data_IF_113215322377
#
_entry.id   IF_113215322377
#
_cell.length_a   1.000
_cell.length_b   1.000
_cell.length_c   1.000
_cell.angle_alpha   90.00
_cell.angle_beta   90.00
_cell.angle_gamma   90.00
#
_symmetry.space_group_name_H-M   'P 1'
#
loop_
_entity.id
_entity.type
_entity.pdbx_description
1 polymer ?
#
# COMPACT_ATOMS: atom_id res chain seq x y z
N UNK A 1 12.63 33.36 -32.85
CA UNK A 1 11.16 33.19 -33.56
C UNK A 1 10.12 33.09 -33.33
N UNK A 2 9.06 34.48 -32.60
CA UNK A 2 8.31 35.08 -33.53
C UNK A 2 7.26 34.40 -33.86
N UNK A 3 6.40 34.11 -33.15
CA UNK A 3 4.32 34.66 -33.72
C UNK A 3 3.91 35.81 -32.73
N UNK A 4 3.57 36.25 -32.65
CA UNK A 4 2.57 37.43 -31.44
C UNK A 4 1.40 37.42 -31.83
N UNK A 5 0.32 37.62 -32.04
CA UNK A 5 -0.99 37.80 -32.44
C UNK A 5 -1.85 38.46 -31.49
N UNK A 6 -2.87 39.16 -31.73
CA UNK A 6 -3.15 40.49 -30.62
C UNK A 6 -4.63 40.48 -30.05
N UNK A 7 -4.88 40.79 -28.64
CA UNK A 7 -6.21 40.98 -28.33
C UNK A 7 -7.59 41.44 -28.78
N UNK A 8 -8.82 41.15 -28.56
CA UNK A 8 -9.68 41.95 -28.82
C UNK A 8 -9.96 42.62 -27.95
N UNK A 9 -11.05 43.75 -28.47
CA UNK A 9 -11.13 44.83 -28.05
C UNK A 9 -12.82 45.04 -28.04
N UNK A 10 -13.79 45.78 -27.21
CA UNK A 10 -14.95 46.33 -26.99
C UNK A 10 -15.71 45.58 -26.75
N UNK A 11 -16.53 46.17 -25.71
CA UNK A 11 -17.88 46.18 -25.14
C UNK A 11 -18.28 46.71 -23.83
N UNK A 12 -18.22 47.78 -24.16
CA UNK A 12 -18.74 48.88 -23.00
C UNK A 12 -20.76 48.87 -23.53
N UNK A 13 -21.89 48.82 -22.79
CA UNK A 13 -23.12 48.28 -22.92
C UNK A 13 -23.57 49.15 -21.24
N UNK A 14 -24.53 49.48 -20.96
CA UNK A 14 -25.55 50.02 -20.36
C UNK A 14 -25.14 49.41 -18.83
N UNK A 15 -25.49 50.41 -18.63
CA UNK A 15 -25.89 50.67 -17.25
C UNK A 15 -27.70 50.15 -17.16
N UNK A 16 -27.79 49.13 -16.62
CA UNK A 16 -29.23 48.82 -16.16
C UNK A 16 -29.67 49.35 -14.84
N UNK A 17 -30.97 49.26 -14.81
CA UNK A 17 -31.83 50.28 -13.12
C UNK A 17 -31.46 49.31 -12.00
N UNK A 18 -31.63 50.51 -10.99
CA UNK A 18 -31.63 50.03 -9.48
C UNK A 18 -33.46 49.65 -9.14
N UNK A 19 -33.34 48.52 -9.51
CA UNK A 19 -34.42 47.65 -9.70
C UNK A 19 -34.33 47.00 -7.85
N UNK A 20 -35.34 47.15 -6.92
CA UNK A 20 -35.90 47.14 -5.63
C UNK A 20 -35.75 45.56 -5.62
N UNK A 21 -35.18 44.36 -5.43
CA UNK A 21 -35.77 42.72 -5.50
C UNK A 21 -36.37 42.98 -4.19
N UNK A 22 -37.60 43.64 -3.72
CA UNK A 22 -38.15 42.58 -2.46
C UNK A 22 -38.62 41.60 -2.69
N UNK A 23 -38.57 40.54 -2.01
CA UNK A 23 -39.15 39.31 -1.82
C UNK A 23 -38.25 38.35 -1.98
N UNK A 24 -36.95 38.31 -1.70
CA UNK A 24 -36.23 36.46 -2.56
C UNK A 24 -36.45 35.55 -1.12
N UNK A 25 -36.60 34.71 -0.93
CA UNK A 25 -36.90 33.80 -0.28
C UNK A 25 -35.30 33.33 0.35
N UNK A 26 -35.65 32.95 1.59
CA UNK A 26 -34.28 32.52 2.08
C UNK A 26 -33.40 31.46 1.53
N UNK A 27 -32.46 31.86 1.48
CA UNK A 27 -31.28 31.10 0.84
C UNK A 27 -31.41 29.71 1.95
N UNK A 28 -31.37 28.43 1.03
CA UNK A 28 -31.85 27.30 2.30
C UNK A 28 -30.44 26.95 2.78
N UNK A 29 -30.68 26.95 4.29
CA UNK A 29 -29.66 27.45 5.01
C UNK A 29 -28.65 26.50 4.95
N UNK A 30 -27.32 26.94 5.30
CA UNK A 30 -25.33 25.54 5.25
C UNK A 30 -25.63 24.72 5.94
N UNK A 31 -26.85 24.34 6.80
CA UNK A 31 -26.63 22.90 7.49
C UNK A 31 -26.47 22.08 7.53
N UNK A 32 -26.06 21.20 6.07
CA UNK A 32 -26.41 20.00 5.67
C UNK A 32 -25.28 19.30 4.92
N UNK A 33 -24.41 20.25 4.65
CA UNK A 33 -22.99 19.94 3.91
C UNK A 33 -22.67 19.04 4.93
N UNK A 34 -21.67 19.45 5.70
CA UNK A 34 -21.12 18.66 6.64
C UNK A 34 -21.13 16.55 6.85
N UNK A 35 -22.97 16.44 6.69
CA UNK A 35 -23.14 15.11 6.49
C UNK A 35 -22.89 14.10 5.29
N UNK A 36 -22.97 14.87 4.35
CA UNK A 36 -22.88 14.63 2.89
C UNK A 36 -21.18 14.58 2.58
N UNK A 37 -20.36 15.53 2.92
CA UNK A 37 -19.67 14.92 2.71
C UNK A 37 -18.60 13.91 3.35
N UNK A 38 -18.80 13.98 4.27
CA UNK A 38 -18.63 12.65 5.73
C UNK A 38 -19.16 11.62 5.34
N UNK A 39 -20.08 11.44 4.39
CA UNK A 39 -20.46 10.17 3.88
C UNK A 39 -20.04 9.79 2.43
N UNK A 40 -19.61 10.60 1.34
CA UNK A 40 -18.96 10.88 0.31
C UNK A 40 -16.93 9.62 0.85
N UNK A 41 -17.15 10.40 1.83
CA UNK A 41 -15.06 9.89 2.44
C UNK A 41 -15.21 8.91 2.44
N UNK A 42 -16.49 8.35 3.37
CA UNK A 42 -16.08 6.88 4.08
C UNK A 42 -16.70 6.06 2.66
N UNK A 43 -17.44 6.11 1.74
CA UNK A 43 -17.66 5.71 0.67
C UNK A 43 -16.40 5.72 -0.41
N UNK A 44 -15.57 6.13 -0.39
CA UNK A 44 -15.14 6.31 -1.52
C UNK A 44 -13.32 5.76 -0.44
N UNK A 45 -13.70 5.60 0.96
CA UNK A 45 -12.42 4.67 1.52
C UNK A 45 -12.85 3.31 1.32
N UNK A 46 -13.98 3.29 1.91
CA UNK A 46 -14.47 1.59 1.35
C UNK A 46 -14.10 0.98 0.40
N UNK A 47 -14.60 1.85 -0.66
CA UNK A 47 -14.22 1.61 -2.50
C UNK A 47 -12.52 1.27 -2.43
N UNK A 48 -11.74 2.25 -1.88
CA UNK A 48 -10.37 1.82 -1.92
C UNK A 48 -10.13 0.92 -1.24
N UNK A 49 -10.42 0.25 0.40
CA UNK A 49 -10.17 -0.71 0.83
C UNK A 49 -10.15 -1.92 -0.26
N UNK A 50 -11.52 -2.23 -0.61
CA UNK A 50 -11.91 -3.41 -1.08
C UNK A 50 -11.23 -3.52 -2.69
N UNK A 51 -10.80 -2.29 -2.85
CA UNK A 51 -9.86 -2.31 -4.05
C UNK A 51 -8.55 -2.81 -4.14
N UNK A 52 -8.03 -2.35 -2.64
CA UNK A 52 -6.95 -2.87 -2.62
C UNK A 52 -6.68 -4.31 -2.26
N UNK A 53 -7.42 -4.47 -1.09
CA UNK A 53 -7.71 -6.03 -0.56
C UNK A 53 -7.75 -7.08 -1.70
N UNK A 54 -8.95 -6.47 -2.57
CA UNK A 54 -8.84 -7.75 -4.10
C UNK A 54 -7.91 -7.89 -4.74
N UNK A 55 -6.88 -6.60 -4.98
CA UNK A 55 -5.70 -6.93 -6.21
C UNK A 55 -4.60 -7.49 -4.96
N UNK A 56 -4.64 -6.87 -3.68
CA UNK A 56 -3.28 -7.55 -2.77
C UNK A 56 -3.57 -9.07 -2.98
N UNK A 57 -4.52 -9.55 -2.18
CA UNK A 57 -4.93 -10.77 -2.26
C UNK A 57 -4.93 -11.99 -3.28
N UNK A 58 -4.65 -11.22 -4.79
CA UNK A 58 -5.11 -11.78 -5.98
C UNK A 58 -3.68 -11.59 -6.17
N UNK A 59 -2.92 -10.51 -6.32
CA UNK A 59 -1.64 -10.48 -6.47
C UNK A 59 -0.52 -11.87 -5.55
N UNK A 60 -0.55 -11.62 -4.48
CA UNK A 60 0.00 -12.90 -3.53
C UNK A 60 -0.75 -13.82 -3.84
N UNK A 61 -1.48 -14.66 -4.01
CA UNK A 61 -2.27 -15.23 -4.39
C UNK A 61 -1.40 -15.74 -5.64
N UNK A 62 -1.54 -15.03 -6.86
CA UNK A 62 -0.70 -15.93 -7.70
C UNK A 62 0.83 -15.83 -8.44
N UNK A 63 1.04 -14.81 -7.18
CA UNK A 63 2.41 -14.76 -6.79
C UNK A 63 3.01 -16.10 -5.91
N UNK A 64 2.21 -16.74 -5.14
CA UNK A 64 3.01 -17.56 -4.08
C UNK A 64 2.26 -19.11 -5.20
N UNK A 65 2.00 -18.91 -5.92
CA UNK A 65 1.57 -20.49 -6.99
C UNK A 65 3.48 -20.60 -7.28
N UNK A 66 3.92 -19.91 -8.09
CA UNK A 66 5.34 -19.84 -8.54
C UNK A 66 6.41 -20.33 -7.54
N UNK A 67 6.35 -19.75 -6.47
CA UNK A 67 7.14 -20.90 -5.69
C UNK A 67 6.78 -22.04 -5.17
N UNK A 68 5.45 -21.78 -5.13
CA UNK A 68 5.10 -23.26 -4.30
C UNK A 68 4.75 -24.26 -6.01
N UNK A 69 5.23 -24.26 -6.85
CA UNK A 69 4.94 -25.10 -8.19
C UNK A 69 6.80 -25.11 -8.37
N UNK A 70 7.66 -24.51 -8.51
CA UNK A 70 8.93 -24.12 -8.81
C UNK A 70 9.47 -25.14 -7.57
N UNK A 71 9.25 -24.87 -6.00
CA UNK A 71 9.77 -26.03 -4.92
C UNK A 71 9.30 -27.27 -5.08
N UNK A 72 8.35 -27.74 -5.62
CA UNK A 72 7.58 -29.07 -5.94
C UNK A 72 8.45 -29.77 -7.02
N UNK A 73 8.65 -28.59 -8.13
CA UNK A 73 9.64 -29.35 -9.85
C UNK A 73 10.97 -29.31 -9.23
N UNK A 74 11.52 -28.75 -7.93
CA UNK A 74 12.56 -28.88 -8.31
C UNK A 74 13.49 -29.58 -6.20
N UNK A 75 12.07 -30.47 -5.91
CA UNK A 75 12.41 -31.32 -4.77
C UNK A 75 13.85 -32.49 -4.88
N UNK A 76 13.44 -32.64 -6.25
CA UNK A 76 14.66 -33.90 -6.40
C UNK A 76 16.12 -33.03 -6.56
N UNK A 77 16.36 -32.09 -7.12
CA UNK A 77 17.40 -31.51 -7.31
C UNK A 77 18.11 -31.00 -6.73
N UNK A 78 19.66 -30.72 -6.94
CA UNK A 78 20.66 -30.31 -6.06
C UNK A 78 20.60 -28.86 -5.48
N UNK A 79 20.59 -29.45 -3.83
CA UNK A 79 20.12 -27.42 -3.19
C UNK A 79 20.53 -26.24 -3.69
N UNK A 80 21.77 -26.44 -4.34
CA UNK A 80 22.19 -24.40 -5.29
C UNK A 80 21.68 -24.49 -6.25
N UNK A 81 21.04 -25.36 -7.41
CA UNK A 81 19.84 -25.45 -7.98
C UNK A 81 17.99 -24.63 -7.69
N UNK A 82 17.67 -25.85 -6.37
CA UNK A 82 16.75 -25.40 -5.75
C UNK A 82 16.43 -23.94 -5.08
N UNK A 83 17.80 -23.51 -4.07
CA UNK A 83 18.13 -22.03 -4.06
C UNK A 83 18.22 -21.09 -5.08
N UNK A 84 18.85 -21.23 -5.80
CA UNK A 84 18.32 -20.30 -7.28
C UNK A 84 17.22 -20.42 -8.38
N UNK A 85 16.40 -21.42 -7.93
CA UNK A 85 15.03 -21.34 -8.47
C UNK A 85 14.03 -20.56 -7.43
N UNK A 86 14.15 -20.84 -6.27
CA UNK A 86 13.45 -20.14 -5.02
C UNK A 86 13.43 -18.52 -5.05
N UNK A 87 15.05 -18.33 -5.47
CA UNK A 87 15.26 -17.07 -5.86
C UNK A 87 14.74 -16.21 -6.51
N UNK A 88 14.54 -16.97 -7.90
CA UNK A 88 13.76 -16.55 -9.24
C UNK A 88 12.47 -16.46 -9.16
N UNK A 89 11.76 -17.78 -8.04
CA UNK A 89 10.49 -17.36 -8.06
C UNK A 89 9.84 -16.45 -6.84
N UNK A 90 10.87 -15.87 -5.89
CA UNK A 90 10.26 -14.58 -5.17
C UNK A 90 10.28 -13.89 -5.81
N UNK A 91 11.56 -13.46 -6.93
CA UNK A 91 10.99 -12.26 -7.68
C UNK A 91 10.47 -12.01 -8.46
N UNK A 92 9.79 -13.62 -8.79
CA UNK A 92 8.65 -12.90 -9.95
C UNK A 92 7.12 -13.41 -8.87
N UNK A 93 7.15 -13.81 -7.59
CA UNK A 93 5.87 -13.55 -6.51
C UNK A 93 5.99 -12.11 -6.60
N UNK A 94 7.58 -11.08 -5.70
CA UNK A 94 7.30 -9.89 -5.34
C UNK A 94 6.79 -8.90 -6.55
N UNK A 95 7.33 -9.43 -8.12
CA UNK A 95 6.84 -8.62 -9.29
C UNK A 95 5.43 -8.57 -9.11
N UNK A 96 4.66 -9.93 -9.23
CA UNK A 96 3.01 -10.22 -9.29
C UNK A 96 2.39 -9.10 -8.46
N UNK A 97 2.62 -9.61 -7.25
CA UNK A 97 2.12 -9.00 -6.01
C UNK A 97 2.48 -7.07 -6.43
N UNK A 98 3.27 -6.74 -6.59
CA UNK A 98 3.73 -5.15 -6.76
C UNK A 98 3.34 -4.51 -8.02
N UNK A 99 2.77 -5.82 -8.82
CA UNK A 99 2.23 -5.24 -10.02
C UNK A 99 0.57 -5.29 -9.86
N UNK A 100 0.30 -5.96 -9.27
CA UNK A 100 -1.37 -5.72 -8.41
C UNK A 100 -1.50 -4.52 -7.89
N UNK A 101 -0.48 -4.54 -6.83
CA UNK A 101 -0.48 -2.99 -5.77
C UNK A 101 -0.72 -1.70 -6.35
N UNK A 102 0.86 -1.96 -7.73
CA UNK A 102 1.13 -0.58 -8.17
C UNK A 102 -0.32 -0.17 -9.07
N UNK A 103 -1.33 -1.01 -9.64
CA UNK A 103 -2.53 -0.46 -10.49
C UNK A 103 -3.37 0.04 -9.36
N UNK A 104 -3.87 -0.21 -8.43
CA UNK A 104 -4.66 0.29 -7.24
C UNK A 104 -3.88 1.95 -6.88
N UNK A 105 -2.33 1.50 -6.60
CA UNK A 105 -1.61 2.88 -6.46
C UNK A 105 -1.19 4.25 -7.27
N UNK A 106 -1.92 3.66 -8.75
CA UNK A 106 -1.51 4.77 -9.66
C UNK A 106 -3.18 5.51 -10.19
N UNK A 107 -4.23 4.60 -9.37
CA UNK A 107 -5.57 5.13 -9.59
C UNK A 107 -6.03 6.01 -8.40
N UNK A 108 -5.20 6.46 -7.20
CA UNK A 108 -5.33 7.42 -6.34
C UNK A 108 -4.26 8.10 -5.82
N UNK A 109 -3.06 7.85 -6.02
CA UNK A 109 -1.89 8.61 -6.08
C UNK A 109 -1.48 9.54 -7.15
N UNK A 110 -1.23 10.88 -7.65
CA UNK A 110 -0.91 11.00 -8.68
C UNK A 110 0.84 11.44 -9.12
N UNK A 111 1.27 11.37 -10.20
CA UNK A 111 2.21 10.89 -10.43
C UNK A 111 3.35 9.72 -10.43
N UNK A 112 2.21 8.74 -9.80
CA UNK A 112 2.81 7.54 -8.96
C UNK A 112 3.16 6.60 -10.17
N UNK A 113 4.49 6.10 -10.03
CA UNK A 113 5.73 5.31 -10.73
C UNK A 113 5.51 3.97 -10.49
N UNK A 114 4.49 3.54 -11.07
CA UNK A 114 4.19 1.80 -10.89
C UNK A 114 5.61 0.79 -10.78
N UNK A 115 6.47 1.01 -12.00
CA UNK A 115 7.93 0.62 -12.12
C UNK A 115 8.74 0.34 -10.82
N UNK A 116 8.76 1.97 -10.26
CA UNK A 116 9.42 1.60 -8.94
C UNK A 116 8.54 1.32 -7.74
N UNK A 117 7.73 1.01 -7.94
CA UNK A 117 7.08 0.13 -6.54
C UNK A 117 7.14 -1.50 -7.08
N UNK A 118 6.96 -1.90 -8.15
CA UNK A 118 6.98 -3.22 -8.88
C UNK A 118 8.70 -3.36 -8.55
N UNK A 119 9.83 -2.82 -8.89
CA UNK A 119 11.13 -3.07 -8.61
C UNK A 119 11.32 -2.88 -6.85
N UNK A 120 10.51 -2.31 -6.39
CA UNK A 120 10.99 -1.75 -4.44
C UNK A 120 10.26 -3.30 -4.07
N UNK A 121 9.07 -3.83 -4.61
CA UNK A 121 8.46 -5.33 -3.95
C UNK A 121 9.10 -6.27 -4.02
N UNK A 122 9.71 -6.18 -5.48
CA UNK A 122 11.14 -7.21 -5.95
C UNK A 122 12.30 -7.50 -4.68
N UNK A 123 13.06 -6.29 -4.62
CA UNK A 123 13.82 -6.07 -4.00
C UNK A 123 13.75 -6.96 -2.56
N UNK A 124 12.54 -6.31 -1.76
CA UNK A 124 12.07 -6.80 -0.74
C UNK A 124 11.96 -8.32 -0.66
N UNK A 125 11.03 -8.62 -1.43
CA UNK A 125 11.06 -10.50 -1.37
C UNK A 125 12.46 -10.93 -1.83
N UNK A 126 13.07 -10.83 -2.50
CA UNK A 126 14.68 -11.16 -2.71
C UNK A 126 15.29 -11.29 -1.41
N UNK A 127 15.05 -10.11 -0.95
CA UNK A 127 15.98 -10.30 0.52
C UNK A 127 15.15 -11.11 1.50
N UNK A 128 13.71 -10.89 1.68
CA UNK A 128 13.00 -12.75 2.09
C UNK A 128 13.28 -13.58 2.06
N UNK A 129 13.48 -14.23 0.65
CA UNK A 129 13.55 -15.05 0.25
C UNK A 129 15.21 -15.83 0.22
N UNK A 130 16.07 -14.61 0.43
CA UNK A 130 17.42 -14.91 0.90
C UNK A 130 17.44 -15.52 2.04
N UNK A 131 16.77 -14.90 3.07
CA UNK A 131 16.73 -15.51 4.05
C UNK A 131 16.01 -16.69 4.44
N UNK A 132 14.82 -17.34 3.77
CA UNK A 132 14.65 -17.92 3.75
C UNK A 132 15.76 -19.17 2.87
N UNK A 133 15.94 -19.48 1.89
CA UNK A 133 16.93 -20.36 1.44
C UNK A 133 18.34 -20.29 1.89
N UNK A 134 18.68 -19.68 2.66
CA UNK A 134 20.30 -19.55 3.61
C UNK A 134 20.20 -20.92 4.53
N UNK A 135 19.11 -21.33 5.23
CA UNK A 135 19.20 -22.30 6.10
C UNK A 135 18.71 -23.65 4.69
N UNK A 136 18.88 -23.88 3.99
CA UNK A 136 18.48 -24.54 2.87
C UNK A 136 20.14 -24.99 2.08
N UNK A 137 20.79 -24.02 2.32
CA UNK A 137 22.28 -24.04 1.85
C UNK A 137 23.40 -24.27 2.96
N UNK A 138 23.05 -24.16 4.44
CA UNK A 138 23.52 -24.51 5.65
C UNK A 138 22.94 -26.20 6.00
N UNK A 139 23.49 -27.15 7.10
CA UNK A 139 22.73 -27.56 7.44
C UNK A 139 21.73 -27.18 8.85
N UNK A 140 21.02 -26.27 7.89
CA UNK A 140 19.84 -25.67 9.10
C UNK A 140 20.69 -24.96 10.11
N UNK A 141 19.98 -24.98 11.31
CA UNK A 141 20.31 -24.77 12.78
C UNK A 141 21.02 -25.83 13.85
N UNK A 142 21.28 -26.82 13.10
CA UNK A 142 21.14 -28.41 14.04
C UNK A 142 22.62 -28.48 15.07
N UNK A 143 23.14 -27.96 14.41
CA UNK A 143 24.34 -28.13 15.58
C UNK A 143 25.06 -26.59 16.28
N UNK A 144 23.76 -25.78 15.99
CA UNK A 144 24.56 -24.34 16.89
C UNK A 144 23.50 -24.01 17.99
N UNK A 145 23.81 -23.28 19.49
CA UNK A 145 23.88 -23.48 20.41
C UNK A 145 22.51 -22.59 20.35
N UNK A 146 21.69 -22.96 21.33
CA UNK A 146 20.10 -21.43 21.30
C UNK A 146 20.40 -20.42 21.55
N UNK A 147 21.66 -20.10 21.86
CA UNK A 147 21.67 -18.59 22.38
C UNK A 147 22.65 -17.63 21.26
N UNK A 148 22.76 -18.62 19.77
CA UNK A 148 23.13 -18.38 18.48
C UNK A 148 21.87 -18.08 17.62
N UNK A 149 21.10 -19.30 17.54
CA UNK A 149 19.41 -19.69 17.06
C UNK A 149 18.50 -18.29 17.61
N UNK A 150 18.17 -18.31 18.34
CA UNK A 150 17.35 -17.70 19.29
C UNK A 150 17.50 -16.11 18.54
N UNK A 151 18.78 -15.40 18.59
CA UNK A 151 19.06 -14.10 17.83
C UNK A 151 19.10 -14.28 16.56
N UNK A 152 19.49 -15.14 15.62
CA UNK A 152 19.88 -15.38 14.59
C UNK A 152 18.01 -15.64 13.60
N UNK A 153 16.95 -16.48 14.46
CA UNK A 153 16.08 -15.90 14.07
C UNK A 153 15.10 -14.99 14.49
N UNK A 154 15.39 -14.40 15.46
CA UNK A 154 14.48 -13.18 15.63
C UNK A 154 14.89 -12.47 14.61
N UNK A 155 16.67 -11.69 14.32
CA UNK A 155 17.05 -10.75 13.72
C UNK A 155 16.70 -11.00 12.35
N UNK A 156 17.19 -12.29 11.98
CA UNK A 156 16.15 -12.76 10.15
C UNK A 156 14.97 -12.65 10.23
N UNK A 157 13.99 -13.14 11.35
CA UNK A 157 12.61 -12.91 11.13
C UNK A 157 12.43 -11.30 10.91
N UNK A 158 12.96 -10.55 11.93
CA UNK A 158 12.84 -8.84 11.81
C UNK A 158 13.16 -8.55 10.44
N UNK A 159 14.28 -8.89 9.70
CA UNK A 159 14.58 -8.47 8.19
C UNK A 159 13.77 -8.66 7.40
N UNK A 160 13.67 -10.11 7.59
CA UNK A 160 12.18 -10.16 6.88
C UNK A 160 10.87 -9.50 7.22
N UNK A 161 10.65 -9.54 7.92
CA UNK A 161 9.12 -8.66 7.86
C UNK A 161 9.57 -7.48 7.40
N UNK A 162 10.38 -6.73 7.54
CA UNK A 162 10.68 -5.54 7.62
C UNK A 162 10.80 -5.08 5.60
N UNK A 163 11.53 -6.38 5.00
CA UNK A 163 11.88 -6.10 4.00
C UNK A 163 11.20 -5.37 3.22
N UNK A 164 10.07 -5.73 2.28
CA UNK A 164 9.56 -4.84 1.23
C UNK A 164 8.57 -4.12 1.77
N UNK A 165 8.48 -3.63 3.41
CA UNK A 165 7.78 -2.38 3.98
C UNK A 165 9.00 -1.13 4.03
N UNK A 166 10.08 -1.50 4.37
CA UNK A 166 11.32 -0.39 4.10
C UNK A 166 11.49 -0.09 2.44
N UNK A 167 11.36 -1.10 1.71
CA UNK A 167 11.71 -0.75 0.12
C UNK A 167 10.61 -0.19 -0.30
N UNK A 168 9.36 -0.67 -0.48
CA UNK A 168 8.41 0.01 -0.66
C UNK A 168 8.28 1.76 -0.14
N UNK A 169 8.77 2.00 0.85
CA UNK A 169 8.93 3.16 1.82
C UNK A 169 9.58 4.20 0.91
N UNK A 170 10.53 3.58 0.73
CA UNK A 170 11.78 4.49 0.17
C UNK A 170 10.93 5.46 -1.43
N UNK A 171 9.99 4.46 -2.09
CA UNK A 171 8.82 5.13 -3.05
C UNK A 171 7.96 6.23 -2.71
N UNK A 172 7.02 5.69 -1.73
CA UNK A 172 5.74 5.89 -0.90
C UNK A 172 6.09 7.74 -0.37
N UNK A 173 7.66 7.35 0.04
CA UNK A 173 7.80 8.80 0.83
C UNK A 173 8.36 9.99 0.54
N UNK A 174 8.18 9.85 -1.22
CA UNK A 174 7.89 10.67 -2.39
C UNK A 174 6.49 11.60 -2.75
N UNK A 175 5.36 10.50 -2.25
CA UNK A 175 4.01 11.10 -2.18
C UNK A 175 2.88 11.58 -1.68
N UNK A 176 3.64 10.64 0.04
CA UNK A 176 2.24 10.99 1.06
C UNK A 176 3.25 11.18 2.72
N UNK A 177 2.67 12.05 2.68
CA UNK A 177 3.36 12.31 4.42
C UNK A 177 3.26 11.08 5.13
N UNK A 178 3.95 10.77 6.09
CA UNK A 178 3.79 10.34 7.60
C UNK A 178 3.81 8.68 6.94
N UNK A 179 4.53 8.17 5.61
CA UNK A 179 4.74 7.34 4.57
C UNK A 179 5.54 6.00 5.85
N UNK A 180 6.09 6.68 6.48
CA UNK A 180 6.35 5.33 7.61
C UNK A 180 6.22 4.71 8.26
N UNK A 181 4.81 4.84 8.13
CA UNK A 181 3.72 4.21 9.15
C UNK A 181 3.50 2.81 7.53
N UNK A 182 3.93 2.80 6.90
CA UNK A 182 3.45 1.96 6.18
C UNK A 182 4.82 0.62 6.39
N UNK A 183 6.02 0.74 6.96
CA UNK A 183 7.03 -0.21 7.42
C UNK A 183 6.58 -0.99 8.05
N UNK A 184 5.71 -0.36 9.63
CA UNK A 184 4.76 -1.54 10.48
C UNK A 184 3.88 -1.72 9.88
N UNK A 185 3.08 -1.50 8.76
CA UNK A 185 1.79 -2.18 8.21
C UNK A 185 1.97 -3.51 7.55
N UNK A 186 2.96 -3.23 6.70
CA UNK A 186 3.82 -4.40 6.20
C UNK A 186 4.05 -5.66 7.15
N UNK A 187 5.07 -5.43 8.74
CA UNK A 187 5.26 -5.80 9.25
C UNK A 187 4.20 -6.82 10.00
N UNK A 188 3.29 -5.75 10.40
CA UNK A 188 1.84 -6.10 11.25
C UNK A 188 0.88 -7.21 10.16
N UNK A 189 0.83 -7.02 8.84
CA UNK A 189 0.75 -7.40 7.42
C UNK A 189 1.38 -9.32 7.80
N UNK A 190 2.11 -8.88 7.67
CA UNK A 190 3.15 -10.32 7.57
C UNK A 190 3.27 -11.31 8.93
N UNK A 191 3.33 -10.74 10.28
CA UNK A 191 2.82 -11.13 11.34
C UNK A 191 1.59 -11.95 11.25
N UNK A 192 0.35 -11.02 11.10
CA UNK A 192 -0.65 -11.65 11.22
C UNK A 192 -1.41 -12.42 9.94
N UNK A 193 -0.24 -12.91 8.72
CA UNK A 193 -0.30 -13.47 7.69
C UNK A 193 -0.42 -15.16 8.11
N UNK A 194 1.01 -14.62 8.63
CA UNK A 194 2.21 -16.27 9.38
C UNK A 194 1.15 -16.32 10.44
N UNK A 195 0.71 -16.05 11.42
CA UNK A 195 -0.39 -16.22 12.46
C UNK A 195 -1.48 -17.23 12.04
N UNK A 196 -2.11 -16.43 10.96
CA UNK A 196 -3.74 -17.05 9.78
C UNK A 196 -3.26 -18.20 9.50
N UNK A 197 -1.86 -18.39 8.99
CA UNK A 197 -1.45 -19.47 8.15
C UNK A 197 -1.36 -20.45 9.13
N UNK A 198 -0.81 -20.18 9.62
CA UNK A 198 0.38 -21.65 10.77
C UNK A 198 -1.07 -21.85 11.97
N UNK A 199 -1.91 -20.92 12.78
CA UNK A 199 -3.38 -21.39 12.76
C UNK A 199 -4.47 -22.27 12.49
N UNK A 200 -4.38 -22.23 11.00
CA UNK A 200 -5.06 -22.91 10.07
C UNK A 200 -4.28 -24.09 9.58
N UNK A 201 -3.28 -24.14 8.83
CA UNK A 201 -2.75 -25.19 8.80
C UNK A 201 -2.07 -26.24 9.33
N UNK A 202 -1.18 -25.91 10.91
CA UNK A 202 -0.67 -26.56 11.76
C UNK A 202 -1.43 -27.53 11.92
N UNK A 203 -2.91 -27.36 12.65
CA UNK A 203 -4.01 -28.22 13.37
C UNK A 203 -4.01 -28.92 12.67
N UNK A 204 -4.20 -28.95 10.72
CA UNK A 204 -4.90 -29.79 10.00
C UNK A 204 -3.76 -30.73 9.19
N UNK A 205 -3.00 -30.52 8.25
CA UNK A 205 -1.68 -31.43 8.28
C UNK A 205 -1.45 -32.28 9.01
N UNK A 206 -1.30 -33.60 8.92
CA UNK A 206 -1.33 -35.07 9.51
C UNK A 206 -0.24 -35.78 8.85
N UNK A 207 0.35 -36.43 9.69
CA UNK A 207 1.31 -37.52 8.83
C UNK A 207 0.37 -38.17 8.05
N UNK A 208 0.63 -39.11 6.68
CA UNK A 208 -0.08 -39.90 6.13
C UNK A 208 -1.08 -39.55 5.19
N UNK A 209 -1.41 -38.19 5.08
CA UNK A 209 -2.61 -37.36 4.44
C UNK A 209 -2.13 -37.68 2.98
N UNK A 210 -3.17 -37.89 2.09
CA UNK A 210 -2.85 -37.41 0.42
C UNK A 210 -2.38 -36.53 0.11
N UNK A 211 -1.63 -36.49 -0.65
CA UNK A 211 -1.05 -35.35 -1.50
C UNK A 211 -1.88 -34.09 -1.73
N UNK A 212 -3.27 -34.58 -2.29
CA UNK A 212 -4.17 -33.74 -2.76
C UNK A 212 -5.05 -32.94 -1.45
N UNK A 213 -4.69 -33.17 -0.41
CA UNK A 213 -5.12 -32.84 0.91
C UNK A 213 -4.41 -31.80 1.85
N UNK A 214 -2.69 -32.03 1.55
CA UNK A 214 -1.66 -31.50 2.61
C UNK A 214 -1.72 -30.63 1.20
N UNK A 215 -1.95 -30.02 -0.01
CA UNK A 215 -2.01 -29.10 -0.99
C UNK A 215 -3.16 -28.18 -0.62
N UNK A 216 -4.46 -28.73 -0.67
CA UNK A 216 -5.49 -28.33 -0.30
C UNK A 216 -5.73 -27.20 1.01
N UNK A 217 -5.39 -27.98 1.70
CA UNK A 217 -4.83 -27.22 3.16
C UNK A 217 -3.90 -25.87 3.29
N UNK A 218 -2.72 -26.28 2.56
CA UNK A 218 -1.85 -25.03 1.92
C UNK A 218 -2.41 -24.15 1.24
N UNK A 219 -3.27 -24.73 0.26
CA UNK A 219 -3.61 -23.24 -0.60
C UNK A 219 -4.75 -22.31 0.07
N UNK A 220 -5.38 -23.06 0.80
CA UNK A 220 -6.54 -22.26 1.69
C UNK A 220 -5.65 -21.58 2.58
N UNK A 221 -4.59 -22.04 3.15
CA UNK A 221 -3.69 -21.63 4.27
C UNK A 221 -3.58 -20.39 3.76
N UNK A 222 -2.69 -20.52 2.07
CA UNK A 222 -2.01 -19.26 1.74
C UNK A 222 -3.06 -18.08 1.50
N UNK A 223 -4.39 -18.12 1.10
CA UNK A 223 -5.57 -17.46 0.54
C UNK A 223 -5.72 -16.75 1.74
N UNK A 224 -5.84 -17.29 3.02
CA UNK A 224 -6.23 -16.75 4.52
C UNK A 224 -5.13 -15.83 5.02
N UNK A 225 -3.94 -16.44 4.45
CA UNK A 225 -2.81 -14.69 5.00
C UNK A 225 -2.61 -14.26 3.87
N UNK A 226 -3.08 -14.22 2.69
CA UNK A 226 -2.73 -13.02 1.51
C UNK A 226 -4.02 -12.27 1.90
N UNK A 227 -4.96 -13.03 2.49
CA UNK A 227 -6.52 -11.84 2.23
C UNK A 227 -6.25 -10.48 4.16
N UNK A 228 -5.45 -11.52 4.89
CA UNK A 228 -5.41 -11.17 5.93
C UNK A 228 -4.09 -10.28 6.15
N UNK A 229 -2.98 -10.44 5.05
CA UNK A 229 -1.96 -9.10 4.91
C UNK A 229 -2.50 -8.03 3.91
N UNK A 230 -3.42 -8.74 3.13
CA UNK A 230 -4.21 -7.08 2.37
C UNK A 230 -5.23 -6.50 2.66
N UNK A 231 -6.10 -6.96 4.17
CA UNK A 231 -7.07 -6.19 5.07
C UNK A 231 -6.00 -5.22 5.51
N UNK A 232 -4.71 -5.35 6.10
CA UNK A 232 -3.84 -4.67 7.21
C UNK A 232 -3.56 -3.85 6.58
N UNK A 233 -2.64 -4.02 5.26
CA UNK A 233 -2.23 -3.11 4.57
C UNK A 233 -3.13 -2.14 3.99
N UNK A 234 -4.34 -2.69 3.61
CA UNK A 234 -5.33 -1.22 2.83
C UNK A 234 -5.92 -1.04 3.81
N UNK A 235 -6.07 -1.50 5.18
CA UNK A 235 -6.52 -0.21 6.33
C UNK A 235 -5.95 1.08 6.61
N UNK A 236 -4.75 0.47 6.61
CA UNK A 236 -3.21 1.29 6.62
C UNK A 236 -3.21 2.70 5.55
N UNK A 237 -3.36 1.78 4.61
CA UNK A 237 -3.06 2.78 3.09
C UNK A 237 -4.44 3.67 2.68
N UNK A 238 -6.00 3.56 3.54
CA UNK A 238 -6.94 4.23 3.66
C UNK A 238 -6.12 5.57 4.34
N UNK A 239 -5.62 4.76 5.65
CA UNK A 239 -5.70 5.93 6.75
C UNK A 239 -4.53 7.11 6.65
N UNK A 240 -3.42 6.40 5.30
CA UNK A 240 -2.38 7.23 4.88
C UNK A 240 -2.77 8.18 3.55
N UNK A 241 -3.82 7.87 3.04
CA UNK A 241 -4.24 8.65 2.01
C UNK A 241 -5.55 10.10 2.34
N UNK A 242 -6.12 9.59 3.49
CA UNK A 242 -6.61 10.37 4.28
C UNK A 242 -6.18 11.69 4.95
N UNK A 243 -7.42 12.65 4.82
CA UNK A 243 -6.26 14.13 4.68
C UNK A 243 -6.07 14.32 6.69
N UNK A 244 -5.67 15.07 6.72
CA UNK A 244 -5.14 15.54 8.43
C UNK A 244 -5.92 16.90 8.64
N UNK A 245 -6.91 16.79 9.65
CA UNK A 245 -7.64 17.50 9.65
C UNK A 245 -7.33 19.06 10.18
N UNK A 246 -5.83 19.36 10.81
CA UNK A 246 -4.88 20.45 11.10
C UNK A 246 -4.56 21.24 10.19
N UNK A 247 -5.05 20.94 8.60
CA UNK A 247 -4.47 21.52 7.19
C UNK A 247 -5.66 22.63 7.21
N UNK A 248 -6.55 22.66 8.01
CA UNK A 248 -8.00 24.15 7.05
C UNK A 248 -7.90 25.04 8.09
N UNK A 249 -6.91 24.76 9.64
CA UNK A 249 -6.89 25.66 10.57
C UNK A 249 -5.70 26.56 10.42
N UNK A 250 -5.99 27.25 9.49
CA UNK A 250 -4.68 28.20 9.65
C UNK A 250 -5.82 29.50 9.44
N UNK A 251 -5.88 30.70 10.19
CA UNK A 251 -6.82 31.33 10.10
C UNK A 251 -6.36 32.83 9.06
N UNK A 252 -7.21 33.39 8.65
CA UNK A 252 -7.11 33.96 7.26
C UNK A 252 -6.38 35.23 7.78
N UNK A 253 -4.94 35.39 7.31
CA UNK A 253 -4.28 36.39 8.15
C UNK A 253 -4.76 37.77 7.17
N UNK A 254 -5.02 38.53 8.28
CA UNK A 254 -5.73 39.78 8.22
C UNK A 254 -4.83 40.63 7.13
N UNK A 255 -5.22 40.85 6.45
CA UNK A 255 -3.86 41.82 5.31
C UNK A 255 -4.14 43.28 6.09
N UNK A 256 -2.77 44.09 6.44
CA UNK A 256 -2.40 45.01 6.79
C UNK A 256 -3.21 45.88 6.17
N UNK A 257 -4.16 46.52 6.99
CA UNK A 257 -4.71 47.83 6.57
C UNK A 257 -3.96 48.82 5.89
N UNK A 258 -3.99 49.29 4.66
CA UNK A 258 -3.72 50.38 4.36
C UNK A 258 -4.17 51.93 4.71
N UNK A 259 -2.97 51.95 5.49
CA UNK A 259 -3.10 53.19 5.86
C UNK A 259 -3.11 54.37 5.31
N UNK A 260 -4.66 55.02 4.68
CA UNK A 260 -4.85 56.16 3.37
C UNK A 260 -4.41 57.47 4.70
N UNK A 261 -3.29 57.87 5.18
CA UNK A 261 -3.04 59.21 5.80
C UNK A 261 -3.23 59.89 4.58
N UNK A 262 -4.16 60.95 4.24
CA UNK A 262 -4.19 62.10 3.37
C UNK A 262 -4.26 63.49 4.40
N UNK A 263 -2.91 64.08 4.19
CA UNK A 263 -2.78 65.44 5.31
C UNK A 263 -2.51 66.25 4.28
N UNK A 264 -2.93 67.53 4.33
CA UNK A 264 -2.08 68.44 3.19
C UNK A 264 -1.18 69.67 3.98
N UNK A 265 -0.11 69.91 3.34
CA UNK A 265 0.34 71.09 4.08
C UNK A 265 1.68 71.32 3.08
#
# INVERSE_FOLDING_TARGET
MWHTARPAKVGKGSSVEDGTVEGLPDPPSRRSSGTYDASLGRERSRELWWRWFAAATTGEFLGFVVPAAMGAATSDAAMPITATVMLIAGAIEGGVLGWFQARVLRSVIAGFHSAEWIVATVSGALVAWSLGVVPMLTDGFADLSVFVVVPAVVLGGAVLLLSIGVAQWAVLRRYVSGAARWILATALAWAGGLAAFTAFTTPLWQPGQPYAVVVLIGVVGGVLMAAVMAAITGWFLVRLLSPSPEGDERPAETGPQSLVGGGEA
#
